data_IF_925657338188
#
_entry.id   IF_925657338188
#
_cell.length_a   1.000
_cell.length_b   1.000
_cell.length_c   1.000
_cell.angle_alpha   90.00
_cell.angle_beta   90.00
_cell.angle_gamma   90.00
#
_symmetry.space_group_name_H-M   'P 1'
#
loop_
_entity.id
_entity.type
_entity.pdbx_description
1 polymer ?
#
# COMPACT_ATOMS: atom_id res chain seq x y z
N UNK A 1 40.06 8.93 18.14
CA UNK A 1 40.04 9.24 17.17
C UNK A 1 39.06 8.34 16.38
N UNK A 2 37.82 8.39 16.02
CA UNK A 2 37.04 7.38 14.78
C UNK A 2 35.95 6.62 15.63
N UNK A 3 35.37 7.07 16.59
CA UNK A 3 33.83 6.00 16.78
C UNK A 3 33.01 5.93 15.38
N UNK A 4 32.96 6.08 14.57
CA UNK A 4 32.47 6.46 13.27
C UNK A 4 33.08 5.64 11.97
N UNK A 5 32.77 4.56 11.50
CA UNK A 5 32.27 4.07 10.01
C UNK A 5 31.83 2.71 10.04
N UNK A 6 30.80 1.90 10.68
CA UNK A 6 30.52 0.77 10.71
C UNK A 6 28.60 0.28 10.72
N UNK A 7 28.29 1.89 10.30
CA UNK A 7 27.22 1.63 9.70
C UNK A 7 26.66 2.04 8.08
N UNK A 8 27.73 1.85 7.63
CA UNK A 8 27.83 1.61 5.90
C UNK A 8 27.70 0.22 5.19
N UNK A 9 26.53 0.30 4.47
CA UNK A 9 26.37 -0.93 3.08
C UNK A 9 25.86 -1.79 3.86
N UNK A 10 24.95 -1.90 5.15
CA UNK A 10 24.01 -3.29 4.66
C UNK A 10 23.11 -3.37 3.42
N UNK A 11 23.31 -4.09 2.49
CA UNK A 11 22.43 -3.77 1.07
C UNK A 11 20.71 -4.73 1.89
N UNK A 12 20.60 -3.96 2.14
CA UNK A 12 18.72 -3.96 3.13
C UNK A 12 17.85 -4.74 1.87
N UNK A 13 17.55 -5.48 2.28
CA UNK A 13 16.58 -6.04 1.55
C UNK A 13 15.26 -5.68 2.23
N UNK A 14 14.80 -4.75 1.14
CA UNK A 14 13.21 -4.44 1.78
C UNK A 14 12.39 -4.94 0.97
N UNK A 15 11.43 -5.33 1.83
CA UNK A 15 10.15 -6.51 1.55
C UNK A 15 9.17 -5.79 1.85
N UNK A 16 8.20 -5.41 1.31
CA UNK A 16 6.85 -5.05 1.74
C UNK A 16 5.49 -6.13 2.04
N UNK A 17 4.96 -6.71 3.54
CA UNK A 17 4.37 -7.51 3.28
C UNK A 17 3.13 -6.67 3.66
N UNK A 18 1.93 -7.99 3.21
CA UNK A 18 1.07 -7.58 2.91
C UNK A 18 -0.08 -8.31 4.06
N UNK A 19 -0.39 -8.20 5.02
CA UNK A 19 -0.97 -8.88 5.70
C UNK A 19 -2.60 -8.70 6.07
N UNK A 20 -3.95 -9.76 5.83
CA UNK A 20 -4.92 -9.18 5.58
C UNK A 20 -5.75 -10.34 6.65
N UNK A 21 -6.68 -9.12 7.77
CA UNK A 21 -7.11 -10.29 9.15
C UNK A 21 -8.46 -9.28 8.59
N UNK A 22 -9.68 -10.16 9.14
CA UNK A 22 -10.83 -9.82 8.97
C UNK A 22 -11.51 -8.55 8.91
N UNK A 23 -11.10 -8.10 7.13
CA UNK A 23 -11.24 -6.66 6.47
C UNK A 23 -10.47 -5.56 7.11
N UNK A 24 -9.46 -5.67 7.51
CA UNK A 24 -8.15 -4.87 8.18
C UNK A 24 -6.92 -5.44 6.89
N UNK A 25 -6.55 -4.31 6.50
CA UNK A 25 -5.23 -4.39 5.29
C UNK A 25 -4.21 -3.62 6.32
N UNK A 26 -3.05 -4.90 7.11
CA UNK A 26 -1.92 -4.17 7.46
C UNK A 26 -0.64 -4.58 6.69
N UNK A 27 -0.13 -3.40 6.16
CA UNK A 27 1.64 -3.15 5.61
C UNK A 27 2.35 -2.80 6.25
N UNK A 28 3.61 -3.66 6.31
CA UNK A 28 4.55 -3.37 6.97
C UNK A 28 5.87 -3.78 6.19
N UNK A 29 6.79 -2.98 6.43
CA UNK A 29 7.96 -2.89 5.39
C UNK A 29 8.97 -3.86 6.37
N UNK A 30 9.02 -5.01 5.92
CA UNK A 30 10.54 -5.97 6.11
C UNK A 30 11.60 -5.38 5.84
N UNK A 31 12.78 -5.03 6.64
CA UNK A 31 13.95 -4.58 6.28
C UNK A 31 15.11 -5.61 6.37
N UNK A 32 15.74 -6.85 5.35
CA UNK A 32 16.44 -7.57 5.79
C UNK A 32 15.97 -8.70 6.78
N UNK A 33 14.86 -8.93 6.57
CA UNK A 33 14.07 -10.12 7.33
C UNK A 33 14.05 -10.27 8.77
N UNK A 34 14.41 -9.11 9.38
CA UNK A 34 14.99 -8.71 10.98
C UNK A 34 13.73 -7.70 11.75
N UNK A 35 13.94 -6.59 10.51
CA UNK A 35 13.64 -5.11 11.23
C UNK A 35 12.03 -5.43 10.51
N UNK A 36 11.13 -5.89 11.22
CA UNK A 36 9.17 -5.31 10.72
C UNK A 36 9.00 -4.11 11.23
N UNK A 37 8.32 -3.19 10.20
CA UNK A 37 7.96 -1.46 10.83
C UNK A 37 6.91 -1.91 10.00
N UNK A 38 5.61 -1.86 10.90
CA UNK A 38 4.25 -1.16 10.31
C UNK A 38 3.82 -0.03 9.98
N UNK A 39 3.67 0.30 8.68
CA UNK A 39 3.49 1.17 7.88
C UNK A 39 2.42 1.80 7.83
N UNK A 40 1.12 0.93 7.69
CA UNK A 40 -0.26 1.21 7.85
C UNK A 40 -1.19 -0.10 8.01
N UNK A 41 -2.19 0.73 8.67
CA UNK A 41 -3.18 -0.64 9.13
C UNK A 41 -4.63 0.45 8.72
N UNK A 42 -5.37 -0.32 7.86
CA UNK A 42 -6.91 0.16 7.68
C UNK A 42 -7.51 -0.76 7.19
N UNK A 43 -9.13 -0.48 7.51
CA UNK A 43 -10.04 -1.26 7.47
C UNK A 43 -10.49 -1.14 5.42
N UNK A 44 -10.42 -1.99 4.59
CA UNK A 44 -10.99 -2.32 3.61
C UNK A 44 -12.38 -1.40 3.43
N UNK A 45 -13.40 -1.76 4.33
CA UNK A 45 -14.64 -1.18 3.97
C UNK A 45 -14.35 0.51 3.94
N UNK A 46 -13.61 0.75 4.59
CA UNK A 46 -13.50 2.41 4.55
C UNK A 46 -12.82 2.92 3.20
N UNK A 47 -12.46 1.85 2.08
CA UNK A 47 -12.09 2.17 1.21
C UNK A 47 -12.80 2.68 0.46
N UNK A 48 -12.76 3.90 -0.47
CA UNK A 48 -13.79 4.76 -1.01
C UNK A 48 -13.65 3.94 -2.35
N UNK A 49 -12.36 3.99 -2.94
CA UNK A 49 -11.79 3.42 -4.79
C UNK A 49 -10.78 2.30 -4.09
N UNK A 50 -11.09 0.85 -4.57
CA UNK A 50 -10.01 0.33 -5.11
C UNK A 50 -9.83 -0.31 -6.45
N UNK A 51 -8.64 0.43 -7.43
CA UNK A 51 -8.82 -0.18 -8.83
C UNK A 51 -7.38 -0.21 -9.15
N UNK A 52 -7.06 -1.06 -10.15
CA UNK A 52 -5.92 -1.12 -10.88
C UNK A 52 -5.22 0.21 -11.06
N UNK A 53 -3.98 0.11 -11.06
CA UNK A 53 -3.41 1.37 -11.92
C UNK A 53 -3.54 1.84 -13.11
N UNK A 54 -3.63 0.91 -14.14
CA UNK A 54 -4.31 0.78 -15.60
C UNK A 54 -5.37 1.78 -15.66
N UNK A 55 -6.25 1.82 -14.67
CA UNK A 55 -7.62 2.74 -14.61
C UNK A 55 -7.67 4.16 -14.98
N UNK A 56 -8.25 4.70 -16.17
CA UNK A 56 -8.17 5.84 -16.22
C UNK A 56 -7.88 6.98 -14.79
N UNK A 57 -8.88 6.83 -14.05
CA UNK A 57 -9.43 7.10 -12.97
C UNK A 57 -8.20 7.44 -11.85
N UNK A 58 -7.55 6.56 -12.27
CA UNK A 58 -5.87 6.63 -11.32
C UNK A 58 -5.09 7.98 -11.53
N UNK A 59 -5.32 8.70 -12.80
CA UNK A 59 -4.20 9.36 -13.24
C UNK A 59 -4.93 10.67 -12.02
N UNK A 60 -5.84 10.72 -12.36
CA UNK A 60 -7.39 12.02 -11.84
C UNK A 60 -7.10 12.00 -10.33
N UNK A 61 -6.95 10.64 -9.48
CA UNK A 61 -6.68 10.81 -7.88
C UNK A 61 -5.46 10.68 -7.77
N UNK A 62 -4.16 10.65 -8.49
CA UNK A 62 -3.45 10.64 -8.21
C UNK A 62 -2.96 12.71 -8.23
N UNK A 63 -3.78 13.51 -9.09
CA UNK A 63 -3.18 14.65 -9.21
C UNK A 63 -4.60 15.50 -8.67
N UNK A 64 -5.36 14.75 -7.88
CA UNK A 64 -6.39 15.20 -7.17
C UNK A 64 -6.03 15.84 -6.02
N UNK A 65 -6.44 17.38 -6.16
CA UNK A 65 -5.94 18.27 -5.02
C UNK A 65 -6.37 17.86 -3.31
N UNK A 66 -7.63 17.45 -3.24
CA UNK A 66 -7.78 16.82 -2.34
C UNK A 66 -7.14 15.39 -1.32
N UNK A 67 -6.14 14.91 -2.05
CA UNK A 67 -5.13 13.51 -1.25
C UNK A 67 -3.96 14.84 -0.47
N UNK A 68 -4.38 14.12 1.09
CA UNK A 68 -3.25 15.12 1.38
C UNK A 68 -2.16 14.32 1.53
N UNK A 69 -2.35 12.73 1.55
CA UNK A 69 -0.92 11.57 2.01
C UNK A 69 -1.04 10.46 0.64
N UNK A 70 0.20 10.38 0.41
CA UNK A 70 0.78 9.47 -0.62
C UNK A 70 1.39 8.16 -0.46
N UNK A 71 1.07 6.85 0.06
CA UNK A 71 1.41 6.16 0.29
C UNK A 71 2.03 4.99 -0.91
N UNK A 72 2.88 5.09 -1.07
CA UNK A 72 3.57 4.43 -2.26
C UNK A 72 4.55 2.89 -1.51
N UNK A 73 3.61 1.40 -1.73
CA UNK A 73 3.82 0.57 -1.22
C UNK A 73 3.92 -0.55 -2.22
N UNK A 74 5.00 -0.29 -3.17
CA UNK A 74 5.42 -1.34 -4.20
C UNK A 74 7.27 -1.31 -4.59
N UNK A 75 7.26 -2.62 -5.07
CA UNK A 75 8.77 -2.61 -5.33
C UNK A 75 8.65 -2.91 -7.19
N UNK A 76 7.95 -3.51 -8.12
CA UNK A 76 7.90 -3.61 -9.11
C UNK A 76 6.95 -3.06 -9.53
N UNK A 77 7.61 -1.47 -10.65
CA UNK A 77 6.87 -1.34 -11.25
C UNK A 77 6.23 -1.85 -12.47
N UNK A 78 6.43 -2.99 -12.46
CA UNK A 78 6.34 -3.58 -13.84
C UNK A 78 4.55 -4.48 -13.88
N UNK A 79 3.75 -4.04 -13.39
CA UNK A 79 2.40 -4.38 -14.22
C UNK A 79 1.84 -5.00 -12.58
N UNK A 80 0.60 -4.69 -12.25
CA UNK A 80 0.06 -5.56 -10.74
C UNK A 80 -0.24 -4.65 -10.25
N UNK A 81 0.14 -3.15 -10.29
CA UNK A 81 0.01 -2.20 -9.40
C UNK A 81 -1.46 -1.96 -8.95
N UNK A 82 -2.15 -1.66 -7.84
CA UNK A 82 -3.83 -1.39 -7.45
C UNK A 82 -3.46 0.13 -6.43
N UNK A 83 -4.35 0.83 -6.95
CA UNK A 83 -4.27 1.96 -5.72
C UNK A 83 -5.66 1.88 -4.93
N UNK A 84 -5.73 2.64 -4.06
CA UNK A 84 -6.81 2.84 -3.03
C UNK A 84 -6.59 3.94 -2.43
N UNK A 85 -7.82 4.65 -2.56
CA UNK A 85 -8.08 5.91 -2.07
C UNK A 85 -9.25 5.35 -0.44
N UNK A 86 -8.92 6.23 0.40
CA UNK A 86 -9.49 5.82 1.85
C UNK A 86 -8.97 7.08 2.84
N UNK A 87 -10.13 6.98 3.82
CA UNK A 87 -9.61 8.27 4.59
C UNK A 87 -8.93 7.50 5.94
N UNK A 88 -7.39 8.43 6.33
CA UNK A 88 -6.60 8.07 7.52
C UNK A 88 -5.93 9.12 8.16
N UNK A 89 -6.65 8.76 9.58
CA UNK A 89 -6.17 10.16 10.52
C UNK A 89 -6.74 10.84 10.24
N UNK A 90 -8.28 11.39 9.38
CA UNK A 90 -8.86 12.43 8.93
C UNK A 90 -8.57 12.81 7.62
N UNK A 91 -7.55 12.50 6.95
CA UNK A 91 -6.73 12.88 5.77
C UNK A 91 -7.38 12.00 4.68
N UNK A 92 -7.62 12.50 3.58
CA UNK A 92 -8.13 11.50 2.12
C UNK A 92 -6.62 11.46 1.72
N UNK A 93 -6.31 9.88 1.78
CA UNK A 93 -4.74 9.45 1.77
C UNK A 93 -5.33 8.22 0.48
N UNK A 94 -4.09 8.25 -0.34
CA UNK A 94 -3.97 7.17 -1.64
C UNK A 94 -2.75 6.16 -1.13
N UNK A 95 -3.07 5.00 -1.84
CA UNK A 95 -2.27 4.33 -1.39
C UNK A 95 -2.07 3.31 -2.53
N UNK A 96 -0.44 3.21 -2.79
CA UNK A 96 -0.01 1.87 -4.41
C UNK A 96 0.47 1.51 -3.65
N UNK A 97 -0.21 -0.02 -4.06
CA UNK A 97 0.70 -1.20 -3.55
C UNK A 97 0.44 -2.58 -4.84
N UNK A 98 1.05 -3.29 -4.35
CA UNK A 98 1.17 -4.64 -5.22
C UNK A 98 0.80 -5.76 -4.68
N UNK A 99 -0.80 -5.84 -4.63
CA UNK A 99 -1.64 -6.69 -4.26
C UNK A 99 -1.44 -7.96 -5.01
N UNK A 100 -1.57 -9.33 -4.44
CA UNK A 100 -1.94 -10.39 -4.73
C UNK A 100 -3.33 -10.56 -5.42
N UNK A 101 -3.39 -11.65 -5.91
CA UNK A 101 -5.13 -11.90 -6.87
C UNK A 101 -5.83 -12.34 -5.48
N UNK A 102 -5.49 -13.01 -4.73
CA UNK A 102 -5.89 -13.81 -3.53
C UNK A 102 -6.49 -12.61 -2.60
N UNK A 103 -5.99 -11.55 -2.84
CA UNK A 103 -5.52 -10.47 -1.65
C UNK A 103 -7.06 -9.62 -2.29
N UNK A 104 -7.02 -9.07 -3.67
CA UNK A 104 -7.79 -8.58 -4.42
C UNK A 104 -9.41 -9.50 -3.86
N UNK A 105 -9.13 -10.41 -4.50
CA UNK A 105 -10.48 -11.31 -3.98
C UNK A 105 -10.54 -11.09 -2.81
N UNK A 106 -10.01 -11.22 -1.53
CA UNK A 106 -10.32 -11.09 -0.04
C UNK A 106 -11.02 -9.50 0.07
N UNK A 107 -9.85 -8.69 -0.61
CA UNK A 107 -10.69 -7.27 -0.58
C UNK A 107 -12.09 -6.87 -0.79
N UNK A 108 -12.35 -8.01 -2.24
CA UNK A 108 -13.84 -7.60 -2.94
C UNK A 108 -14.98 -8.78 -2.05
N UNK A 109 -14.53 -9.52 -1.38
CA UNK A 109 -15.19 -9.83 -0.78
C UNK A 109 -16.19 -9.05 0.23
N UNK A 110 -15.10 -8.26 1.14
CA UNK A 110 -15.77 -7.26 2.42
C UNK A 110 -16.19 -5.92 1.91
N UNK A 111 -15.68 -5.62 0.09
CA UNK A 111 -16.00 -4.12 0.04
C UNK A 111 -16.72 -4.30 -1.50
N UNK A 112 -17.21 -5.08 -2.06
CA UNK A 112 -17.71 -5.51 -3.83
C UNK A 112 -17.73 -4.73 -4.60
N UNK A 113 -18.21 -3.14 -3.65
CA UNK A 113 -18.96 -2.04 -4.89
C UNK A 113 -17.71 -0.97 -5.08
N UNK A 114 -16.91 -0.65 -4.26
CA UNK A 114 -16.23 -0.02 -4.37
C UNK A 114 -14.55 -0.61 -4.90
N UNK A 115 -14.54 -1.88 -4.96
CA UNK A 115 -13.30 -3.00 -5.64
C UNK A 115 -13.03 -2.83 -6.92
N UNK A 116 -12.91 -2.45 -7.69
CA UNK A 116 -12.43 -2.75 -9.22
C UNK A 116 -11.49 -3.74 -9.39
N UNK A 117 -11.74 -4.95 -9.90
CA UNK A 117 -11.11 -6.11 -10.96
C UNK A 117 -10.98 -5.73 -11.62
N UNK A 118 -9.94 -6.50 -12.38
CA UNK A 118 -9.09 -5.76 -13.63
C UNK A 118 -9.58 -6.97 -14.31
#
# INVERSE_FOLDING_TARGET
MAYGCYVLRNNQRIEYDYTFTNGILDIAKVINNTKRKRLLSTDVREFEIMAPTSDEGFLRMLNHKGIEQKFNYFLNRGGGLYYAVFMHEGKKSLLVFEPSDMLVQLVKIYNPRNVKTR
#
